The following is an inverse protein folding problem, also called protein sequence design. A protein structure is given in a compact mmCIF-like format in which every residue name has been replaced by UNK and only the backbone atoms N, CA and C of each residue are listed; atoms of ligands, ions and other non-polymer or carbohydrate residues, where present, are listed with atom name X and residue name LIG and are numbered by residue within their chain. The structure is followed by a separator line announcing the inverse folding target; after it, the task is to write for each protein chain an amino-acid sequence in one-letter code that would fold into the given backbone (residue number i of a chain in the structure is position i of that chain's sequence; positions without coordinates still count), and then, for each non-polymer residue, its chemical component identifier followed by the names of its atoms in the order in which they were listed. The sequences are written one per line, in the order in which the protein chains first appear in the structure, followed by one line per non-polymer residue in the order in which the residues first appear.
data_IF_700121875972
#
_entry.id   IF_700121875972
#
_cell.length_a   1.000
_cell.length_b   1.000
_cell.length_c   1.000
_cell.angle_alpha   90.00
_cell.angle_beta   90.00
_cell.angle_gamma   90.00
#
_symmetry.space_group_name_H-M   'P 1'
#
loop_
_entity.id
_entity.type
_entity.pdbx_description
1 polymer ?
#
# COMPACT_ATOMS: atom_id res chain seq x y z
N UNK A 1 56.99 -8.04 -26.99
CA UNK A 1 55.82 -7.26 -26.95
C UNK A 1 55.02 -7.81 -25.76
N UNK A 2 54.86 -6.65 -24.76
CA UNK A 2 54.49 -7.28 -23.65
C UNK A 2 52.63 -7.44 -23.41
N UNK A 3 51.89 -8.16 -23.84
CA UNK A 3 50.70 -8.23 -23.53
C UNK A 3 50.00 -7.96 -21.96
N UNK A 4 49.23 -6.65 -21.87
CA UNK A 4 48.67 -6.37 -20.72
C UNK A 4 47.27 -7.42 -20.48
N UNK A 5 47.23 -8.82 -19.66
CA UNK A 5 45.88 -8.50 -19.56
C UNK A 5 45.28 -8.49 -18.74
N UNK A 6 45.74 -7.03 -18.11
CA UNK A 6 44.70 -6.90 -16.83
C UNK A 6 43.50 -5.56 -17.31
N UNK A 7 43.69 -5.17 -18.32
CA UNK A 7 42.71 -4.26 -18.60
C UNK A 7 41.85 -4.77 -19.36
N UNK A 8 41.47 -6.05 -19.87
CA UNK A 8 40.19 -6.89 -20.25
C UNK A 8 39.26 -7.76 -19.10
N UNK A 9 40.54 -8.20 -17.76
CA UNK A 9 39.68 -8.06 -16.94
C UNK A 9 39.20 -7.02 -16.23
N UNK A 10 39.42 -5.81 -16.33
CA UNK A 10 38.77 -4.86 -15.33
C UNK A 10 37.69 -4.23 -16.07
N UNK A 11 37.22 -4.59 -17.79
CA UNK A 11 36.68 -4.44 -18.17
C UNK A 11 35.12 -5.19 -17.95
N UNK A 12 35.54 -6.57 -17.84
CA UNK A 12 34.35 -7.19 -17.42
C UNK A 12 34.06 -7.17 -16.03
N UNK A 13 34.87 -7.16 -15.47
CA UNK A 13 34.32 -7.07 -13.87
C UNK A 13 33.43 -5.30 -13.84
N UNK A 14 33.60 -4.70 -14.92
CA UNK A 14 32.73 -3.22 -14.88
C UNK A 14 31.33 -3.67 -15.63
N UNK A 15 31.30 -4.17 -16.47
CA UNK A 15 30.42 -4.54 -17.39
C UNK A 15 29.34 -5.72 -16.66
N UNK A 16 30.18 -6.40 -15.34
CA UNK A 16 29.06 -7.58 -14.18
C UNK A 16 28.70 -6.05 -13.46
N UNK A 17 29.20 -5.05 -12.93
CA UNK A 17 28.91 -4.52 -12.23
C UNK A 17 27.67 -3.38 -12.58
N UNK A 18 27.55 -2.98 -13.64
CA UNK A 18 26.52 -2.40 -14.55
C UNK A 18 25.57 -3.30 -14.55
N UNK A 19 25.63 -4.26 -15.49
CA UNK A 19 24.60 -5.26 -15.05
C UNK A 19 23.73 -5.44 -13.77
N UNK A 20 24.22 -5.52 -13.18
CA UNK A 20 23.64 -5.57 -11.74
C UNK A 20 23.12 -4.20 -11.23
N UNK A 21 23.14 -3.54 -11.54
CA UNK A 21 22.57 -1.88 -11.21
C UNK A 21 21.37 -1.57 -12.31
N UNK A 22 20.82 -2.46 -13.12
CA UNK A 22 19.65 -2.91 -13.54
C UNK A 22 18.65 -3.66 -12.64
N UNK A 23 18.50 -2.94 -11.46
CA UNK A 23 17.38 -4.31 -11.12
C UNK A 23 16.15 -2.85 -11.17
N UNK A 24 15.19 -3.90 -12.23
CA UNK A 24 14.26 -3.31 -12.34
C UNK A 24 13.36 -2.72 -11.26
N UNK A 25 12.86 -1.25 -10.83
CA UNK A 25 12.45 -1.06 -9.43
C UNK A 25 11.50 -1.86 -9.39
N UNK A 26 11.50 -2.68 -8.56
CA UNK A 26 9.57 -3.55 -8.26
C UNK A 26 8.79 -2.84 -8.19
N UNK A 27 7.64 -1.90 -8.17
CA UNK A 27 6.94 -1.47 -7.63
C UNK A 27 6.36 -2.50 -6.33
N UNK A 28 6.89 -2.11 -5.20
CA UNK A 28 6.08 -3.04 -3.88
C UNK A 28 4.33 -3.47 -4.05
N UNK A 29 4.24 -4.46 -4.03
CA UNK A 29 3.13 -5.00 -4.03
C UNK A 29 1.53 -4.48 -3.23
N UNK A 30 2.00 -3.36 -2.13
CA UNK A 30 0.91 -3.04 -1.40
C UNK A 30 0.44 -1.53 -2.53
N UNK A 31 1.67 -0.85 -2.77
CA UNK A 31 1.58 0.63 -3.73
C UNK A 31 0.12 0.38 -4.83
N UNK A 32 -0.27 1.14 -4.65
CA UNK A 32 -1.56 0.99 -5.57
C UNK A 32 -2.97 2.17 -5.36
N UNK A 33 -4.21 1.47 -6.13
CA UNK A 33 -5.27 1.99 -5.72
C UNK A 33 -5.80 0.48 -5.26
N UNK A 34 -6.51 0.42 -4.13
CA UNK A 34 -7.91 -0.42 -3.65
C UNK A 34 -9.16 -0.27 -3.70
N UNK A 35 -10.02 -1.23 -4.03
CA UNK A 35 -11.01 -0.82 -4.60
C UNK A 35 -12.01 -1.35 -3.50
N UNK A 36 -13.17 -1.11 -2.61
CA UNK A 36 -14.20 -2.51 -2.06
C UNK A 36 -15.15 -3.10 -2.81
N UNK A 37 -14.38 -4.52 -1.74
CA UNK A 37 -15.32 -5.50 -2.04
C UNK A 37 -16.62 -6.01 -1.86
N UNK A 38 -15.94 -6.24 -0.23
CA UNK A 38 -17.02 -6.63 0.66
C UNK A 38 -16.61 -6.13 1.89
N UNK A 39 -17.59 -6.43 2.85
CA UNK A 39 -17.14 -6.08 4.25
C UNK A 39 -18.28 -6.77 5.35
N UNK A 40 -17.18 -7.38 6.68
CA UNK A 40 -18.29 -8.10 7.50
C UNK A 40 -18.18 -6.98 8.71
N UNK A 41 -19.36 -6.72 9.51
CA UNK A 41 -20.64 -7.10 9.00
C UNK A 41 -21.01 -6.00 7.45
N UNK A 42 -22.15 -6.32 6.96
CA UNK A 42 -22.20 -5.92 4.87
C UNK A 42 -22.14 -4.20 5.35
N UNK A 43 -21.79 -3.10 5.25
CA UNK A 43 -22.07 -1.98 5.15
C UNK A 43 -22.39 -1.13 4.10
N UNK A 44 -22.79 -2.62 2.96
CA UNK A 44 -24.35 -1.78 1.59
C UNK A 44 -23.71 -1.15 0.96
N UNK A 45 -24.49 -0.86 -0.13
CA UNK A 45 -24.00 -0.94 -1.77
C UNK A 45 -23.50 0.88 -1.62
N UNK A 46 -23.70 1.37 -0.77
CA UNK A 46 -23.19 2.97 -1.03
C UNK A 46 -21.83 2.96 -0.86
N UNK A 47 -20.99 2.11 -0.16
CA UNK A 47 -19.86 1.84 -0.36
C UNK A 47 -18.52 1.58 -1.70
N UNK A 48 -19.77 1.17 -2.54
CA UNK A 48 -18.99 0.70 -3.45
C UNK A 48 -17.83 0.67 -4.69
N UNK A 49 -18.26 2.74 -4.02
CA UNK A 49 -17.01 3.65 -4.69
C UNK A 49 -15.84 4.03 -3.81
N UNK A 50 -15.71 2.98 -2.53
CA UNK A 50 -14.72 3.22 -1.48
C UNK A 50 -13.20 3.16 -1.92
N UNK A 51 -12.57 3.34 -1.35
CA UNK A 51 -11.14 3.39 -1.88
C UNK A 51 -9.81 3.73 -0.69
N UNK A 52 -8.70 2.53 -1.00
CA UNK A 52 -7.66 2.98 -0.32
C UNK A 52 -6.23 3.13 -1.56
N UNK A 53 -6.01 4.39 -1.29
CA UNK A 53 -4.64 4.59 -1.81
C UNK A 53 -3.12 4.72 -1.22
N UNK A 54 -2.52 3.90 -1.17
CA UNK A 54 -1.21 3.71 -0.88
C UNK A 54 -0.05 4.11 -2.01
N UNK A 55 0.92 4.95 -1.46
CA UNK A 55 2.07 5.44 -2.69
C UNK A 55 3.53 4.55 -1.98
N UNK A 56 4.30 4.94 -2.58
CA UNK A 56 5.50 4.14 -2.38
C UNK A 56 6.47 4.70 -0.74
N UNK A 57 5.91 5.85 -0.61
CA UNK A 57 6.17 6.67 0.63
C UNK A 57 5.84 5.79 1.92
N UNK A 58 4.32 5.15 1.84
CA UNK A 58 3.95 4.58 2.95
C UNK A 58 2.96 5.49 3.11
N UNK A 59 2.20 6.87 2.47
CA UNK A 59 1.15 7.45 2.28
C UNK A 59 -0.04 7.18 2.19
N UNK A 60 -0.90 7.36 3.43
CA UNK A 60 -2.24 6.59 2.43
C UNK A 60 -3.64 7.53 2.78
N UNK A 61 -4.12 7.38 1.50
CA UNK A 61 -5.22 8.09 1.33
C UNK A 61 -6.63 6.93 1.39
N UNK A 62 -7.42 7.15 2.06
CA UNK A 62 -9.29 6.10 2.78
C UNK A 62 -10.00 7.08 1.94
N UNK A 63 -10.86 6.86 1.42
CA UNK A 63 -12.32 7.73 0.56
C UNK A 63 -13.10 7.00 1.21
N UNK A 64 -14.11 7.56 1.76
CA UNK A 64 -15.46 6.93 2.42
C UNK A 64 -16.60 7.47 1.45
N UNK A 65 -17.26 6.63 0.42
CA UNK A 65 -17.85 7.00 -0.95
C UNK A 65 -19.02 7.79 -0.20
N UNK A 66 -20.37 7.12 1.21
CA UNK A 66 -21.22 7.51 1.32
C UNK A 66 -21.00 8.75 2.05
N UNK A 67 -19.85 9.51 2.77
CA UNK A 67 -19.94 10.58 3.64
C UNK A 67 -18.90 11.11 2.72
N UNK A 68 -18.45 11.28 1.45
CA UNK A 68 -17.35 11.90 0.72
C UNK A 68 -16.35 12.15 1.30
N UNK A 69 -16.19 11.30 2.83
CA UNK A 69 -14.99 11.79 3.29
C UNK A 69 -13.67 11.18 3.01
N UNK A 70 -12.35 11.99 3.14
CA UNK A 70 -10.96 11.74 2.94
C UNK A 70 -10.38 11.25 4.56
N UNK A 71 -9.57 10.40 4.75
CA UNK A 71 -8.86 10.04 5.29
C UNK A 71 -7.12 9.73 5.20
N UNK A 72 -6.53 10.51 5.82
CA UNK A 72 -4.81 10.59 5.53
C UNK A 72 -3.99 10.35 6.69
N UNK A 73 -2.70 9.46 6.46
CA UNK A 73 -2.44 9.61 8.11
C UNK A 73 -0.87 9.30 7.68
N UNK A 74 -0.40 8.31 8.51
CA UNK A 74 1.23 8.27 9.01
C UNK A 74 1.09 6.58 8.91
N UNK A 75 2.25 5.68 9.01
CA UNK A 75 2.28 4.53 9.42
C UNK A 75 3.21 3.93 10.54
N UNK A 76 2.68 3.39 11.03
CA UNK A 76 3.68 3.34 12.44
C UNK A 76 4.28 2.22 12.57
N UNK A 77 3.60 0.95 12.52
CA UNK A 77 4.09 -0.30 12.37
C UNK A 77 4.24 -1.17 11.06
N UNK A 78 4.94 -1.40 10.02
CA UNK A 78 5.29 -2.37 9.01
C UNK A 78 6.21 -3.88 8.91
N UNK A 79 5.83 -4.59 8.03
CA UNK A 79 5.83 -5.60 8.29
C UNK A 79 5.08 -6.35 6.62
N UNK A 80 6.06 -7.24 5.66
CA UNK A 80 5.61 -7.82 4.65
C UNK A 80 4.34 -8.22 4.32
N UNK A 81 3.87 -8.45 5.86
CA UNK A 81 2.56 -9.15 5.20
C UNK A 81 1.30 -8.32 5.73
N UNK A 82 1.60 -7.37 6.19
CA UNK A 82 0.65 -6.37 6.61
C UNK A 82 1.17 -4.90 7.79
N UNK A 83 0.18 -3.89 7.91
CA UNK A 83 0.73 -2.51 8.47
C UNK A 83 -0.52 -2.20 9.18
N UNK A 84 -0.11 -1.69 10.43
CA UNK A 84 -0.65 -1.01 11.56
C UNK A 84 -1.06 0.52 11.20
N UNK A 85 -1.97 1.39 10.05
CA UNK A 85 -1.76 2.51 10.11
C UNK A 85 -2.79 3.25 11.20
N UNK A 86 -2.28 4.69 11.28
CA UNK A 86 -3.12 5.38 12.02
C UNK A 86 -4.20 6.61 11.33
N UNK A 87 -5.18 6.44 10.75
CA UNK A 87 -6.04 6.83 10.10
C UNK A 87 -6.36 8.96 10.44
N UNK A 88 -6.09 9.94 9.79
CA UNK A 88 -6.66 11.20 10.58
C UNK A 88 -7.50 11.74 9.81
N UNK A 89 -8.88 11.86 9.97
CA UNK A 89 -9.72 12.50 9.67
C UNK A 89 -10.07 14.19 9.89
N UNK A 90 -9.51 14.82 9.16
CA UNK A 90 -9.87 16.39 9.68
C UNK A 90 -11.32 17.22 8.79
N UNK A 91 -12.23 17.55 9.80
CA UNK A 91 -13.05 18.17 8.98
C UNK A 91 -13.34 19.57 10.27
N UNK A 92 -14.16 20.54 9.40
CA UNK A 92 -14.80 21.64 10.32
C UNK A 92 -14.96 21.18 12.34
N UNK A 93 -15.16 20.01 12.32
CA UNK A 93 -15.90 19.59 13.62
C UNK A 93 -14.28 19.50 14.61
N UNK A 94 -13.04 19.23 13.47
CA UNK A 94 -11.99 19.19 14.25
C UNK A 94 -11.04 18.06 13.76
N UNK A 95 -9.92 17.44 14.37
CA UNK A 95 -9.30 16.23 14.11
C UNK A 95 -9.97 14.76 14.69
N UNK A 96 -10.28 13.56 14.32
CA UNK A 96 -10.55 12.50 14.83
C UNK A 96 -9.03 11.41 14.42
N UNK A 97 -8.94 10.78 15.24
CA UNK A 97 -7.96 9.72 14.56
C UNK A 97 -8.19 8.57 15.03
N UNK A 98 -8.49 7.79 14.25
CA UNK A 98 -8.56 6.21 14.17
C UNK A 98 -7.13 5.21 13.80
N UNK A 99 -7.48 4.13 14.50
CA UNK A 99 -6.64 2.95 14.05
C UNK A 99 -6.91 1.59 13.23
N UNK A 100 -6.48 1.59 11.81
CA UNK A 100 -6.82 0.44 11.65
C UNK A 100 -5.45 -0.58 11.22
N UNK A 101 -5.76 -1.90 10.86
CA UNK A 101 -4.60 -2.76 10.51
C UNK A 101 -5.06 -3.58 9.16
N UNK A 102 -4.46 -3.19 8.14
CA UNK A 102 -4.11 -3.55 7.19
C UNK A 102 -3.19 -4.48 6.59
N UNK A 103 -4.04 -5.25 5.82
CA UNK A 103 -3.56 -6.62 5.53
C UNK A 103 -3.23 -7.36 4.52
N UNK A 104 -1.86 -6.88 3.50
CA UNK A 104 -1.82 -7.59 1.96
C UNK A 104 -1.83 -8.66 1.95
N UNK A 105 -2.88 -9.26 1.38
CA UNK A 105 -3.16 -10.51 1.10
C UNK A 105 -2.04 -11.03 -0.32
N UNK A 106 -2.01 -12.22 -0.62
CA UNK A 106 -1.93 -12.53 -1.67
C UNK A 106 -3.18 -12.27 -2.67
N UNK A 107 -2.92 -12.40 -4.23
CA UNK A 107 -3.72 -12.21 -5.07
C UNK A 107 -4.67 -11.04 -5.22
N UNK A 108 -3.66 -10.06 -4.92
CA UNK A 108 -4.21 -8.62 -5.07
C UNK A 108 -5.32 -8.26 -4.18
N UNK A 109 -5.64 -8.67 -3.04
CA UNK A 109 -6.61 -8.24 -2.20
C UNK A 109 -5.42 -7.70 -1.05
N UNK A 110 -6.34 -7.03 -0.23
CA UNK A 110 -6.28 -5.86 0.93
C UNK A 110 -7.45 -6.68 2.31
N UNK A 111 -7.33 -6.63 3.34
CA UNK A 111 -7.75 -6.78 4.27
C UNK A 111 -7.63 -5.05 5.24
N UNK A 112 -8.56 -4.60 5.86
CA UNK A 112 -8.97 -3.88 6.94
C UNK A 112 -9.74 -3.98 7.70
N UNK A 113 -8.87 -4.08 8.41
CA UNK A 113 -9.59 -4.10 10.34
C UNK A 113 -9.64 -3.07 11.01
N UNK A 114 -10.67 -2.78 11.28
CA UNK A 114 -11.36 -1.53 11.88
C UNK A 114 -10.82 -1.70 13.79
N UNK A 115 -10.50 -0.87 14.39
CA UNK A 115 -10.78 -1.12 15.97
C UNK A 115 -12.42 -0.79 16.49
N UNK A 116 -12.38 -1.64 17.17
CA UNK A 116 -13.68 -1.89 17.53
C UNK A 116 -14.55 -0.82 18.10
N UNK A 117 -16.12 -0.06 17.42
CA UNK A 117 -16.33 0.66 18.21
C UNK A 117 -18.06 -0.49 18.72
N UNK A 118 -17.70 -0.01 20.02
CA UNK A 118 -19.00 -1.06 20.64
C UNK A 118 -19.03 -3.21 20.98
N UNK A 119 -17.50 -3.37 20.54
CA UNK A 119 -17.60 -5.11 20.21
C UNK A 119 -17.66 -5.45 18.92
N UNK A 120 -18.08 -4.90 18.03
CA UNK A 120 -17.96 -5.08 16.54
C UNK A 120 -17.04 -4.50 15.71
N UNK A 121 -15.89 -5.50 15.95
CA UNK A 121 -15.03 -5.22 14.48
C UNK A 121 -15.38 -5.27 12.98
N UNK A 122 -15.36 -4.16 12.28
CA UNK A 122 -15.29 -4.47 10.81
C UNK A 122 -14.37 -4.91 9.80
N UNK A 123 -14.60 -6.21 9.42
CA UNK A 123 -13.53 -6.26 8.36
C UNK A 123 -13.73 -6.25 6.84
N UNK A 124 -13.12 -5.27 5.80
CA UNK A 124 -13.53 -4.58 5.00
C UNK A 124 -12.51 -4.88 4.09
N UNK A 125 -12.77 -5.65 2.59
CA UNK A 125 -12.02 -6.20 1.60
C UNK A 125 -11.71 -5.33 0.27
N UNK A 126 -10.70 -5.38 0.07
CA UNK A 126 -10.25 -4.70 -0.90
C UNK A 126 -9.69 -5.55 -2.26
N UNK A 127 -9.79 -4.77 -3.47
CA UNK A 127 -9.00 -5.28 -4.68
C UNK A 127 -8.15 -4.38 -5.68
N UNK A 128 -7.38 -5.00 -5.77
CA UNK A 128 -6.51 -4.36 -6.30
C UNK A 128 -6.94 -3.43 -7.44
N UNK A 129 -6.81 -2.30 -8.32
CA UNK A 129 -7.24 -1.86 -9.65
C UNK A 129 -5.84 -2.22 -10.44
N UNK A 130 -6.09 -2.68 -11.17
CA UNK A 130 -4.19 -3.34 -12.18
C UNK A 130 -4.23 -2.03 -12.85
N UNK A 131 -2.73 -1.69 -12.43
CA UNK A 131 -1.85 -0.50 -12.69
C UNK A 131 -2.11 -1.00 -14.50
N UNK A 132 -2.45 0.18 -15.24
CA UNK A 132 -2.48 0.32 -17.15
C UNK A 132 -1.02 0.77 -16.54
N UNK A 133 -0.13 -0.09 -16.72
CA UNK A 133 1.52 0.49 -16.56
C UNK A 133 1.58 0.78 -18.04
#
# INVERSE_FOLDING_TARGET
MKRFPGIAALLCVLYALLAAACVPYEVPSYVGEWRYESSEPDLGPGYADSFVRVDKDWNYLFYDAPTGQRFTGEAKDFSHDGMVVTLTATNESGTRIYEAELQFLKDDKMIVKTSSVNGVATVIHFYRVAHNG
#
